data_IF_204398136272
#
_entry.id   IF_204398136272
#
_cell.length_a   1.000
_cell.length_b   1.000
_cell.length_c   1.000
_cell.angle_alpha   90.00
_cell.angle_beta   90.00
_cell.angle_gamma   90.00
#
_symmetry.space_group_name_H-M   'P 1'
#
loop_
_entity.id
_entity.type
_entity.pdbx_description
1 polymer ?
#
# COMPACT_ATOMS: atom_id res chain seq x y z
N UNK A 1 2.02 -34.96 12.73
CA UNK A 1 1.89 -34.12 13.72
C UNK A 1 1.68 -33.17 12.33
N UNK A 2 0.97 -32.14 12.39
CA UNK A 2 -0.04 -30.97 12.18
C UNK A 2 0.78 -29.86 12.12
N UNK A 3 1.62 -29.59 11.25
CA UNK A 3 1.94 -28.17 11.68
C UNK A 3 1.02 -27.63 11.65
N UNK A 4 0.29 -26.37 12.61
CA UNK A 4 -0.05 -25.46 12.18
C UNK A 4 0.82 -24.34 12.00
N UNK A 5 0.47 -24.52 10.31
CA UNK A 5 0.93 -23.18 9.86
C UNK A 5 0.84 -21.83 10.31
N UNK A 6 1.14 -21.37 11.15
CA UNK A 6 0.82 -19.79 11.91
C UNK A 6 1.63 -18.80 10.82
N UNK A 7 -0.04 -18.37 10.70
CA UNK A 7 -0.04 -16.95 9.50
C UNK A 7 1.41 -16.15 10.04
N UNK A 8 2.51 -16.11 9.07
CA UNK A 8 3.02 -14.49 8.89
C UNK A 8 2.61 -14.10 9.03
N UNK A 9 2.33 -12.45 10.06
CA UNK A 9 1.98 -11.57 9.95
C UNK A 9 2.08 -10.95 8.25
N UNK A 10 1.41 -10.09 7.93
CA UNK A 10 1.33 -9.54 6.59
C UNK A 10 2.69 -8.20 6.90
N UNK A 11 3.90 -8.12 6.15
CA UNK A 11 4.94 -7.00 6.24
C UNK A 11 4.63 -5.74 5.92
N UNK A 12 4.25 -4.67 6.45
CA UNK A 12 3.93 -3.36 6.45
C UNK A 12 5.11 -2.94 5.69
N UNK A 13 5.14 -2.06 4.29
CA UNK A 13 6.38 -1.79 3.44
C UNK A 13 6.08 0.16 3.56
N UNK A 14 4.90 0.18 3.46
CA UNK A 14 4.61 1.84 3.32
C UNK A 14 3.05 1.83 4.08
N UNK A 15 2.84 3.32 4.20
CA UNK A 15 1.63 3.92 4.28
C UNK A 15 1.63 5.50 4.64
N UNK A 16 0.53 6.09 4.51
CA UNK A 16 0.24 7.29 4.13
C UNK A 16 -1.48 7.23 4.54
N UNK A 17 -2.07 8.38 5.50
CA UNK A 17 -3.54 8.55 5.59
C UNK A 17 -3.36 10.44 5.51
N UNK A 18 -4.26 10.41 4.80
CA UNK A 18 -4.52 11.99 4.00
C UNK A 18 -5.95 12.49 3.85
N UNK A 19 -6.66 13.32 4.46
CA UNK A 19 -7.61 13.89 4.18
C UNK A 19 -8.06 13.79 2.28
N UNK A 20 -9.17 13.44 2.02
CA UNK A 20 -9.15 13.64 0.57
C UNK A 20 -10.97 14.43 0.49
N UNK A 21 -10.86 15.24 0.32
CA UNK A 21 -12.45 15.84 0.24
C UNK A 21 -13.08 16.02 1.45
N UNK A 22 -14.07 15.28 1.66
CA UNK A 22 -14.98 15.15 2.96
C UNK A 22 -14.53 13.68 3.41
N UNK A 23 -13.45 13.06 3.05
CA UNK A 23 -13.20 11.77 3.90
C UNK A 23 -11.93 11.58 3.80
N UNK A 24 -11.43 10.57 4.60
CA UNK A 24 -10.01 10.08 4.97
C UNK A 24 -9.83 8.82 4.07
N UNK A 25 -8.69 9.18 2.99
CA UNK A 25 -7.79 7.84 2.57
C UNK A 25 -6.90 7.53 3.73
N UNK A 26 -6.77 6.20 3.46
CA UNK A 26 -5.28 5.65 3.95
C UNK A 26 -4.88 4.58 2.41
N UNK A 27 -3.93 4.66 2.55
CA UNK A 27 -3.04 3.58 2.11
C UNK A 27 -2.51 2.75 2.54
N UNK A 28 -2.11 1.17 2.19
CA UNK A 28 -0.96 1.05 2.87
C UNK A 28 -0.84 -0.25 1.96
N UNK A 29 0.88 -0.55 1.97
CA UNK A 29 1.52 -1.58 1.10
C UNK A 29 2.07 -2.24 1.92
N UNK A 30 1.24 -3.85 1.74
CA UNK A 30 2.04 -5.36 2.69
C UNK A 30 2.69 -5.51 1.47
N UNK A 31 3.79 -6.57 2.06
CA UNK A 31 4.35 -8.02 1.34
C UNK A 31 3.71 -8.89 2.21
N UNK A 32 3.09 -10.00 1.71
CA UNK A 32 2.46 -10.92 2.03
C UNK A 32 3.16 -12.05 1.21
N UNK A 33 3.97 -12.78 1.48
CA UNK A 33 4.71 -13.75 0.93
C UNK A 33 5.52 -13.50 0.00
N UNK A 34 4.87 -13.96 -1.11
CA UNK A 34 5.56 -13.41 -2.63
C UNK A 34 4.61 -12.35 -3.10
N UNK A 35 3.40 -12.38 -2.47
CA UNK A 35 2.75 -11.18 -3.17
C UNK A 35 2.71 -9.57 -2.57
N UNK A 36 2.83 -8.45 -3.18
CA UNK A 36 2.55 -7.28 -2.75
C UNK A 36 0.95 -6.82 -2.60
N UNK A 37 0.20 -6.59 -1.22
CA UNK A 37 -1.02 -5.90 -1.00
C UNK A 37 -1.03 -4.54 -1.09
N UNK A 38 -1.61 -3.98 -1.83
CA UNK A 38 -2.27 -2.77 -1.73
C UNK A 38 -3.72 -2.43 -1.08
N UNK A 39 -3.89 -1.95 0.65
CA UNK A 39 -4.88 -1.87 0.78
C UNK A 39 -5.51 -0.39 0.55
N UNK A 40 -6.96 -0.04 -0.02
CA UNK A 40 -7.15 1.78 -0.03
C UNK A 40 -8.23 1.54 1.34
N UNK A 41 -8.36 1.99 2.07
CA UNK A 41 -9.53 2.31 2.75
C UNK A 41 -9.94 3.60 2.59
N UNK A 42 -11.39 4.14 2.28
CA UNK A 42 -11.76 5.53 2.32
C UNK A 42 -12.79 5.11 3.74
N UNK A 43 -12.65 6.47 4.74
CA UNK A 43 -13.41 6.67 5.96
C UNK A 43 -14.13 7.57 5.54
N UNK A 44 -15.40 7.85 5.98
CA UNK A 44 -16.55 8.89 5.94
C UNK A 44 -16.44 9.25 7.20
N UNK A 45 -17.33 10.98 7.17
CA UNK A 45 -17.26 11.86 8.72
C UNK A 45 -17.89 10.85 9.52
N UNK A 46 -18.84 10.32 8.70
CA UNK A 46 -19.64 9.11 10.18
C UNK A 46 -19.19 7.89 11.07
N UNK A 47 -17.50 8.17 10.29
CA UNK A 47 -16.90 6.25 10.56
C UNK A 47 -17.65 5.47 9.68
N UNK A 48 -18.16 5.35 8.47
CA UNK A 48 -17.94 4.54 7.27
C UNK A 48 -17.02 4.49 6.66
N UNK A 49 -16.66 3.16 6.42
CA UNK A 49 -15.54 2.74 5.54
C UNK A 49 -15.66 1.76 4.55
N UNK A 50 -14.97 2.30 3.04
CA UNK A 50 -14.75 1.24 2.35
C UNK A 50 -13.36 0.94 2.11
N UNK A 51 -12.85 -0.35 2.21
CA UNK A 51 -12.01 -1.20 2.05
C UNK A 51 -11.36 -1.89 0.54
N UNK A 52 -10.56 -1.34 -0.46
CA UNK A 52 -10.59 -1.71 -1.62
C UNK A 52 -8.53 -2.58 -1.18
N UNK A 53 -8.50 -4.16 -1.56
CA UNK A 53 -7.28 -4.65 -1.27
C UNK A 53 -7.29 -5.06 -2.77
N UNK A 54 -6.14 -4.93 -3.23
CA UNK A 54 -5.48 -4.86 -4.39
C UNK A 54 -4.18 -5.71 -4.52
N UNK A 55 -4.42 -6.83 -4.94
CA UNK A 55 -2.84 -8.05 -4.91
C UNK A 55 -2.01 -7.81 -6.40
N UNK A 56 -0.79 -7.56 -6.09
CA UNK A 56 0.29 -7.55 -7.32
C UNK A 56 1.31 -8.25 -6.92
N UNK A 57 1.96 -9.19 -8.11
CA UNK A 57 2.54 -9.65 -8.10
C UNK A 57 3.94 -9.62 -7.79
N UNK A 58 3.97 -7.54 -8.40
CA UNK A 58 5.65 -7.29 -8.24
C UNK A 58 4.80 -5.82 -7.71
N UNK A 59 5.83 -4.87 -7.25
CA UNK A 59 5.33 -3.76 -6.14
C UNK A 59 5.96 -2.76 -7.08
N UNK A 60 6.19 -2.74 -8.21
CA UNK A 60 6.61 -1.47 -9.11
C UNK A 60 5.07 -1.84 -10.03
N UNK A 61 4.27 -3.05 -10.14
CA UNK A 61 2.96 -2.49 -10.35
C UNK A 61 1.94 -1.63 -9.31
N UNK A 62 2.27 -1.81 -7.88
CA UNK A 62 1.51 -0.99 -7.27
C UNK A 62 1.96 0.38 -7.50
N UNK A 63 3.14 0.46 -7.55
CA UNK A 63 4.00 1.66 -7.91
C UNK A 63 3.29 2.77 -9.47
N UNK A 64 2.88 1.65 -10.18
CA UNK A 64 2.36 2.34 -11.20
C UNK A 64 1.19 2.61 -11.22
N UNK A 65 0.00 1.90 -10.65
CA UNK A 65 -1.22 2.00 -9.82
C UNK A 65 -1.23 3.44 -9.01
N UNK A 66 -0.85 3.50 -8.40
CA UNK A 66 -0.74 4.63 -7.38
C UNK A 66 -0.37 6.19 -8.11
N UNK A 67 0.33 5.90 -9.12
CA UNK A 67 0.88 7.25 -9.90
C UNK A 67 -0.13 7.60 -10.74
N UNK A 68 -0.49 6.31 -11.52
CA UNK A 68 -1.38 6.63 -12.59
C UNK A 68 -2.79 7.22 -12.55
N UNK A 69 -3.22 6.61 -11.02
CA UNK A 69 -4.78 7.13 -10.59
C UNK A 69 -4.59 8.58 -10.33
N UNK A 70 -5.77 8.83 -11.31
CA UNK A 70 -6.01 10.33 -11.07
C UNK A 70 -7.14 10.53 -9.98
N UNK A 71 -7.45 9.94 -9.29
CA UNK A 71 -8.41 9.81 -8.15
C UNK A 71 -7.33 10.57 -6.82
N UNK A 72 -6.00 9.83 -6.77
CA UNK A 72 -4.81 10.97 -5.86
C UNK A 72 -4.64 12.04 -6.10
N UNK A 73 -5.08 12.99 -7.14
CA UNK A 73 -5.05 14.36 -7.37
C UNK A 73 -4.26 15.07 -6.75
N UNK A 74 -4.93 14.81 -5.17
CA UNK A 74 -5.21 16.02 -4.01
C UNK A 74 -4.49 15.58 -3.35
N UNK A 75 -3.55 14.35 -3.55
CA UNK A 75 -2.82 13.41 -2.45
C UNK A 75 -1.75 13.02 -3.01
N UNK A 76 -1.35 13.79 -4.22
CA UNK A 76 -0.03 13.77 -4.72
C UNK A 76 1.58 13.47 -4.20
N UNK A 77 1.22 14.42 -2.98
CA UNK A 77 2.69 14.66 -2.01
C UNK A 77 2.92 13.03 -1.52
N UNK A 78 1.76 12.84 -0.78
CA UNK A 78 1.53 11.62 0.11
C UNK A 78 1.50 9.97 -0.85
N UNK A 79 1.48 10.00 -2.16
CA UNK A 79 1.62 9.30 -2.57
C UNK A 79 3.28 9.22 -3.29
N UNK A 80 3.85 10.28 -3.40
CA UNK A 80 5.22 9.80 -3.96
C UNK A 80 5.97 9.60 -2.72
N UNK A 81 5.62 9.96 -1.37
CA UNK A 81 6.73 9.86 0.17
C UNK A 81 6.09 7.77 0.32
N UNK A 82 5.12 7.82 -0.02
CA UNK A 82 4.41 6.21 0.32
C UNK A 82 5.15 5.74 -1.01
N UNK A 83 5.78 5.88 -2.20
CA UNK A 83 6.31 5.66 -3.40
C UNK A 83 8.34 5.44 -2.92
N UNK A 84 8.60 6.69 -2.32
CA UNK A 84 9.77 6.46 -1.86
C UNK A 84 10.02 5.40 -0.63
N UNK A 85 9.26 5.52 0.18
CA UNK A 85 9.47 4.71 1.34
C UNK A 85 9.24 3.11 0.91
N UNK A 86 8.52 2.67 -0.35
CA UNK A 86 8.69 1.35 -0.63
C UNK A 86 9.47 0.91 -1.43
N UNK A 87 10.11 1.73 -2.42
CA UNK A 87 11.26 1.81 -2.58
C UNK A 87 12.55 1.52 -1.96
N UNK A 88 12.54 2.15 -0.59
CA UNK A 88 13.91 2.12 0.13
C UNK A 88 13.21 0.68 1.04
N UNK A 89 11.82 0.08 1.03
CA UNK A 89 11.71 -0.99 1.89
C UNK A 89 12.30 -2.09 0.89
N UNK A 90 11.55 -2.27 -0.36
CA UNK A 90 12.38 -2.85 -1.21
C UNK A 90 13.55 -2.90 -1.49
N UNK A 91 14.22 -1.72 -1.66
CA UNK A 91 16.30 -2.10 -1.79
C UNK A 91 16.37 -2.72 -0.42
N UNK A 92 16.07 -2.44 0.95
CA UNK A 92 16.37 -2.97 1.92
C UNK A 92 16.50 -4.56 2.25
N UNK A 93 15.28 -4.97 1.77
CA UNK A 93 15.24 -6.32 1.32
C UNK A 93 15.73 -7.31 0.06
N UNK A 94 15.85 -6.88 -1.14
CA UNK A 94 16.55 -7.21 -2.07
C UNK A 94 17.62 -7.28 -2.75
N UNK A 95 17.82 -5.86 -2.20
CA UNK A 95 19.47 -4.80 -2.69
C UNK A 95 19.40 -4.16 -3.68
N UNK A 96 17.96 -4.78 -4.54
CA UNK A 96 17.61 -4.05 -6.16
C UNK A 96 16.98 -2.49 -5.91
N UNK A 97 17.30 -1.81 -6.53
CA UNK A 97 16.29 -0.66 -6.85
C UNK A 97 14.68 -1.13 -7.51
N UNK A 98 13.65 -0.23 -7.31
CA UNK A 98 12.60 -0.33 -8.43
C UNK A 98 12.81 -0.22 -9.39
N UNK A 99 13.76 -0.70 -10.68
CA UNK A 99 13.54 0.30 -11.54
C UNK A 99 12.34 0.53 -12.34
#
# INVERSE_FOLDING_TARGET
MKRTDIPKPRKLLSEFSSPLGNETLNVRIYRDRETFLCERRLVERDGTSFTMVLPFTEPQAARVFLSADPYYSQVQREVKQVLVRLDRAWYRVNGKALT
#
